data_IF_253825402724
#
_entry.id   IF_253825402724
#
_cell.length_a   1.000
_cell.length_b   1.000
_cell.length_c   1.000
_cell.angle_alpha   90.00
_cell.angle_beta   90.00
_cell.angle_gamma   90.00
#
_symmetry.space_group_name_H-M   'P 1'
#
loop_
_entity.id
_entity.type
_entity.pdbx_description
1 polymer ?
#
# COMPACT_ATOMS: atom_id res chain seq x y z
N UNK A 1 4.05 11.06 -15.38
CA UNK A 1 4.48 10.54 -14.16
C UNK A 1 5.90 10.02 -14.06
N UNK A 2 6.55 9.74 -13.17
CA UNK A 2 7.32 8.67 -13.16
C UNK A 2 7.05 7.70 -12.36
N UNK A 3 7.22 5.78 -12.81
CA UNK A 3 7.23 4.99 -12.51
C UNK A 3 6.93 5.03 -10.72
N UNK A 4 5.87 4.96 -10.08
CA UNK A 4 5.72 4.58 -8.48
C UNK A 4 7.50 4.17 -8.28
N UNK A 5 7.65 4.47 -7.20
CA UNK A 5 9.23 3.49 -6.22
C UNK A 5 8.50 3.32 -4.65
N UNK A 6 8.81 2.03 -4.33
CA UNK A 6 8.43 2.01 -2.68
C UNK A 6 9.17 3.12 -1.88
N UNK A 7 8.45 3.77 -1.02
CA UNK A 7 8.73 5.02 -0.01
C UNK A 7 9.10 4.52 1.07
N UNK A 8 10.37 4.58 1.78
CA UNK A 8 11.19 4.49 2.69
C UNK A 8 10.07 4.58 4.29
N UNK A 9 10.40 3.22 5.13
CA UNK A 9 9.14 3.62 6.18
C UNK A 9 9.81 4.67 6.76
N UNK A 10 10.56 5.36 6.73
CA UNK A 10 11.22 6.48 7.56
C UNK A 10 10.31 7.99 7.02
N UNK A 11 9.94 7.73 5.90
CA UNK A 11 9.03 9.00 5.04
C UNK A 11 7.81 8.59 4.84
N UNK A 12 7.06 7.46 5.30
CA UNK A 12 5.72 7.53 5.42
C UNK A 12 4.95 8.59 6.41
N UNK A 13 4.06 9.50 6.36
CA UNK A 13 3.41 10.47 7.37
C UNK A 13 2.26 10.51 7.52
N UNK A 14 2.26 10.47 8.51
CA UNK A 14 0.47 9.97 9.13
C UNK A 14 -0.45 11.19 8.89
N UNK A 15 -1.76 10.43 8.46
CA UNK A 15 -2.73 11.57 7.91
C UNK A 15 -2.82 11.68 5.99
N UNK A 16 -1.36 10.81 5.68
CA UNK A 16 -1.27 11.01 4.04
C UNK A 16 -1.58 9.41 3.94
N UNK A 17 -2.55 9.50 2.20
CA UNK A 17 -2.88 8.52 1.18
C UNK A 17 -1.30 7.42 0.51
N UNK A 18 -1.53 6.61 0.48
CA UNK A 18 -0.55 5.62 0.14
C UNK A 18 -1.45 4.46 -0.94
N UNK A 19 -0.97 3.39 -1.59
CA UNK A 19 -1.25 2.66 -2.06
C UNK A 19 -0.16 1.71 -1.55
N UNK A 20 -0.93 0.69 -0.81
CA UNK A 20 -0.07 -0.75 0.42
C UNK A 20 0.02 -1.81 -0.94
N UNK A 21 0.97 -2.17 -1.59
CA UNK A 21 1.25 -3.43 -2.57
C UNK A 21 1.37 -4.67 -1.47
N UNK A 22 0.26 -5.22 -0.87
CA UNK A 22 0.57 -7.11 -0.02
C UNK A 22 1.06 -7.98 -1.00
N UNK A 23 2.15 -8.35 -0.66
CA UNK A 23 2.85 -9.80 -1.27
C UNK A 23 2.29 -10.63 -0.20
N UNK A 24 1.27 -11.80 -0.49
CA UNK A 24 1.06 -12.81 0.36
C UNK A 24 1.88 -14.15 -0.17
N UNK A 25 2.36 -14.98 0.82
CA UNK A 25 3.27 -16.45 0.66
C UNK A 25 3.06 -16.92 -0.59
N UNK A 26 1.91 -17.05 -1.45
CA UNK A 26 1.98 -17.76 -2.79
C UNK A 26 1.98 -16.70 -4.12
N UNK A 27 3.03 -15.58 -3.80
CA UNK A 27 3.14 -14.17 -4.38
C UNK A 27 2.11 -13.75 -5.20
N UNK A 28 0.92 -14.01 -4.44
CA UNK A 28 -0.20 -13.40 -5.05
C UNK A 28 -0.24 -11.95 -4.25
N UNK A 29 -0.60 -10.63 -4.97
CA UNK A 29 -0.27 -9.67 -4.60
C UNK A 29 -1.99 -9.10 -4.43
N UNK A 30 -2.19 -8.17 -2.65
CA UNK A 30 -3.25 -7.17 -3.44
C UNK A 30 -2.54 -5.76 -2.79
N UNK A 31 -3.53 -4.90 -3.70
CA UNK A 31 -3.50 -3.30 -3.63
C UNK A 31 -4.30 -2.75 -2.90
N UNK A 32 -4.03 -1.79 -1.74
CA UNK A 32 -4.90 -1.33 -0.98
C UNK A 32 -4.73 0.10 -1.54
N UNK A 33 -5.49 0.81 -1.26
CA UNK A 33 -5.46 2.34 -0.99
C UNK A 33 -5.49 2.76 0.84
N UNK A 34 -4.13 2.87 1.29
CA UNK A 34 -4.39 3.07 2.79
C UNK A 34 -3.73 4.48 3.53
N UNK A 35 -4.10 4.42 4.42
CA UNK A 35 -4.19 6.05 4.96
C UNK A 35 -3.33 5.50 6.32
N UNK A 36 -2.26 6.10 6.49
CA UNK A 36 -1.43 6.08 7.50
C UNK A 36 -2.25 6.67 8.73
N UNK A 37 -2.54 5.75 10.24
CA UNK A 37 -2.81 6.22 11.42
C UNK A 37 -1.56 6.83 12.29
N UNK A 38 -0.88 6.24 12.31
CA UNK A 38 0.33 6.27 13.35
C UNK A 38 1.43 5.61 12.92
N UNK A 39 2.98 6.13 13.16
CA UNK A 39 4.18 5.97 12.88
C UNK A 39 4.92 6.08 13.92
N UNK A 40 5.50 4.59 14.72
CA UNK A 40 6.67 4.97 15.52
C UNK A 40 7.88 3.94 15.14
N UNK A 41 8.85 3.96 14.72
CA UNK A 41 9.88 4.10 13.95
C UNK A 41 11.64 4.20 14.62
N UNK A 42 12.07 5.00 15.85
CA UNK A 42 12.33 5.40 16.47
C UNK A 42 12.38 4.96 17.56
N UNK A 43 13.71 5.05 19.01
CA UNK A 43 13.49 4.32 19.67
C UNK A 43 15.08 4.93 20.32
N UNK A 44 14.39 6.57 21.23
CA UNK A 44 15.62 6.47 22.14
C UNK A 44 15.28 5.80 23.71
N UNK A 45 14.03 5.74 24.05
CA UNK A 45 14.20 4.59 25.49
C UNK A 45 12.86 4.24 25.68
N UNK A 46 11.36 3.72 24.99
CA UNK A 46 10.79 2.76 24.60
C UNK A 46 9.89 2.84 23.59
N UNK A 47 8.55 1.83 23.63
CA UNK A 47 8.60 0.80 23.02
C UNK A 47 8.34 0.57 21.75
N UNK A 48 8.32 -0.85 21.26
CA UNK A 48 8.11 -1.30 19.95
C UNK A 48 7.98 -0.73 18.88
N UNK A 49 8.54 -1.13 17.47
CA UNK A 49 8.22 -0.33 16.50
C UNK A 49 7.09 0.02 15.83
N UNK A 50 6.01 0.43 15.89
CA UNK A 50 4.21 0.38 15.19
C UNK A 50 4.41 1.16 13.76
N UNK A 51 3.47 0.70 12.96
CA UNK A 51 3.19 0.84 11.82
C UNK A 51 1.54 0.94 11.95
N UNK A 52 0.30 2.24 12.08
CA UNK A 52 -1.24 1.63 12.40
C UNK A 52 -1.56 2.13 11.03
N UNK A 53 -2.83 1.58 10.03
CA UNK A 53 -3.05 2.48 8.79
C UNK A 53 -4.56 1.91 8.86
N UNK A 54 -5.42 2.51 8.39
CA UNK A 54 -7.02 2.13 7.52
C UNK A 54 -6.68 1.86 6.37
N UNK A 55 -7.30 0.88 5.96
CA UNK A 55 -7.33 0.34 4.54
C UNK A 55 -8.94 0.21 3.76
N UNK A 56 -8.59 0.61 2.09
CA UNK A 56 -9.74 -0.36 1.43
C UNK A 56 -9.15 -0.57 0.26
N UNK A 57 -9.99 -1.70 -0.08
CA UNK A 57 -9.65 -2.47 -1.46
C UNK A 57 -9.85 -1.03 -2.80
N UNK A 58 -8.83 -1.19 -3.66
CA UNK A 58 -8.96 -0.74 -4.86
C UNK A 58 -10.45 -0.71 -5.68
N UNK A 59 -11.22 -1.46 -5.12
CA UNK A 59 -12.73 -1.62 -5.68
C UNK A 59 -13.32 -0.56 -4.81
N UNK A 60 -13.55 -0.16 -3.68
CA UNK A 60 -14.44 0.45 -2.61
C UNK A 60 -13.71 1.90 -2.46
N UNK A 61 -12.20 1.54 -2.29
CA UNK A 61 -11.81 3.57 -2.63
C UNK A 61 -12.63 4.03 -3.93
N UNK A 62 -13.13 5.57 -3.24
CA UNK A 62 -13.68 6.42 -3.78
C UNK A 62 -13.52 7.66 -2.82
N UNK A 63 -13.50 8.89 -3.74
CA UNK A 63 -13.40 10.52 -3.18
C UNK A 63 -13.97 11.12 -1.95
N UNK A 64 -15.20 9.68 -1.64
CA UNK A 64 -16.21 10.05 -0.09
C UNK A 64 -15.75 9.54 1.05
N UNK A 65 -14.11 8.47 0.54
CA UNK A 65 -13.89 7.78 1.75
C UNK A 65 -12.88 8.56 2.26
N UNK A 66 -12.95 9.83 2.30
CA UNK A 66 -12.11 10.69 3.71
C UNK A 66 -13.21 11.18 4.12
N UNK A 67 -14.19 11.18 3.87
CA UNK A 67 -15.22 11.34 5.02
C UNK A 67 -15.86 10.17 5.58
N UNK A 68 -16.14 8.98 5.30
CA UNK A 68 -16.60 7.59 5.60
C UNK A 68 -15.39 6.98 6.26
N UNK A 69 -14.58 7.55 5.84
CA UNK A 69 -13.21 6.26 6.30
C UNK A 69 -12.81 5.48 5.53
N UNK A 70 -11.74 4.69 5.99
CA UNK A 70 -11.20 3.23 4.98
C UNK A 70 -12.03 2.10 5.97
N UNK A 71 -12.56 1.53 5.41
CA UNK A 71 -12.78 0.10 5.48
C UNK A 71 -11.99 -1.02 6.90
N UNK A 72 -11.03 -1.13 6.92
CA UNK A 72 -10.53 -2.12 8.00
C UNK A 72 -9.58 -1.01 8.37
N UNK A 73 -8.93 -1.26 9.39
CA UNK A 73 -7.91 -0.83 10.17
C UNK A 73 -6.29 -2.51 10.52
N UNK A 74 -5.51 -2.17 9.81
CA UNK A 74 -4.09 -2.43 10.24
C UNK A 74 -3.62 -2.42 11.04
N UNK A 75 -2.38 -2.95 12.14
CA UNK A 75 -1.43 -2.95 12.97
C UNK A 75 -0.54 -3.74 12.78
N UNK A 76 0.69 -3.00 12.58
CA UNK A 76 2.27 -3.81 12.50
C UNK A 76 3.02 -3.72 13.53
N UNK A 77 3.49 -4.09 14.56
CA UNK A 77 4.75 -4.25 15.77
C UNK A 77 5.59 -4.85 15.74
N UNK A 78 6.81 -4.62 15.63
CA UNK A 78 8.28 -5.03 15.90
C UNK A 78 8.04 -6.43 16.44
N UNK A 79 6.96 -6.61 17.40
CA UNK A 79 7.01 -8.45 17.79
C UNK A 79 6.66 -9.28 16.91
N UNK A 80 5.88 -8.89 15.74
CA UNK A 80 5.42 -9.77 15.12
C UNK A 80 5.64 -9.75 13.51
N UNK A 81 6.84 -8.22 13.33
CA UNK A 81 7.11 -7.71 12.42
C UNK A 81 8.59 -7.67 12.07
N UNK A 82 9.15 -7.65 10.49
CA UNK A 82 10.30 -7.26 10.46
C UNK A 82 10.08 -5.75 9.49
N UNK A 83 10.64 -5.05 10.25
CA UNK A 83 10.56 -3.49 9.86
C UNK A 83 11.67 -2.80 8.87
N UNK A 84 11.93 -3.13 7.26
CA UNK A 84 13.05 -3.26 6.76
C UNK A 84 12.79 -1.49 6.38
N UNK A 85 13.91 -1.24 5.37
CA UNK A 85 14.27 -0.08 4.65
C UNK A 85 12.72 0.52 4.15
N UNK A 86 12.44 -0.06 3.51
CA UNK A 86 10.99 0.35 2.83
C UNK A 86 10.02 -0.77 1.99
N UNK A 87 9.62 -1.88 3.62
CA UNK A 87 8.41 -2.59 3.62
C UNK A 87 8.38 -3.38 5.20
N UNK A 88 7.12 -3.38 5.15
CA UNK A 88 7.00 -4.16 6.23
C UNK A 88 7.02 -6.15 6.14
N UNK A 89 7.21 -6.80 6.68
CA UNK A 89 7.46 -8.27 6.40
C UNK A 89 6.91 -9.04 7.81
N UNK A 90 5.66 -10.03 7.60
CA UNK A 90 5.05 -10.31 8.53
C UNK A 90 5.83 -11.67 9.09
N UNK A 91 6.19 -12.21 10.55
CA UNK A 91 7.49 -13.04 10.75
C UNK A 91 6.67 -14.28 10.47
N UNK A 92 5.60 -14.19 10.87
CA UNK A 92 4.68 -16.14 10.53
C UNK A 92 4.46 -16.28 9.29
N UNK A 93 3.68 -15.42 8.46
CA UNK A 93 2.99 -15.73 6.86
C UNK A 93 3.85 -14.97 6.30
N UNK A 94 5.44 -14.56 6.36
CA UNK A 94 5.89 -14.00 5.12
C UNK A 94 5.23 -12.69 4.13
N UNK A 95 4.38 -12.27 4.63
CA UNK A 95 3.42 -11.41 4.24
C UNK A 95 4.41 -10.02 4.35
N UNK A 96 4.43 -9.17 3.11
CA UNK A 96 5.30 -8.19 2.69
C UNK A 96 4.44 -7.31 2.66
N UNK A 97 4.67 -5.88 2.77
CA UNK A 97 3.81 -4.93 2.67
C UNK A 97 4.44 -3.79 1.89
N UNK A 98 4.70 -3.27 0.83
CA UNK A 98 5.30 -2.36 0.44
C UNK A 98 4.26 -0.97 -0.10
N UNK A 99 5.13 0.28 0.34
CA UNK A 99 4.05 2.02 0.12
C UNK A 99 4.35 2.56 -0.74
N UNK A 100 3.46 3.07 -2.17
CA UNK A 100 3.68 4.23 -3.21
C UNK A 100 3.14 5.04 -2.49
N UNK A 101 3.67 6.50 -3.19
CA UNK A 101 3.15 7.35 -3.53
C UNK A 101 2.49 7.35 -4.97
N UNK A 102 0.70 7.55 -5.23
CA UNK A 102 0.04 8.00 -6.09
C UNK A 102 -0.53 9.29 -6.10
N UNK A 103 -0.72 9.41 -7.44
CA UNK A 103 -1.78 10.64 -7.74
C UNK A 103 -3.10 9.80 -7.48
N UNK A 104 -3.69 10.61 -6.91
CA UNK A 104 -5.62 10.50 -6.73
C UNK A 104 -6.38 11.19 -7.99
N UNK A 105 -5.80 11.90 -8.61
CA UNK A 105 -6.74 11.81 -9.46
C UNK A 105 -6.31 11.17 -10.93
N UNK A 106 -4.61 10.57 -11.30
CA UNK A 106 -4.68 9.45 -11.83
C UNK A 106 -5.28 8.19 -11.42
N UNK A 107 -5.46 7.96 -10.16
CA UNK A 107 -5.78 6.85 -9.69
C UNK A 107 -7.16 6.53 -10.04
N UNK A 108 -7.91 7.66 -9.99
CA UNK A 108 -9.61 7.67 -10.25
C UNK A 108 -10.01 7.65 -11.86
N UNK A 109 -9.16 8.57 -13.06
CA UNK A 109 -9.30 8.21 -13.90
C UNK A 109 -8.76 6.38 -14.63
N UNK A 110 -8.00 6.43 -13.68
CA UNK A 110 -7.81 4.58 -14.22
C UNK A 110 -8.02 3.34 -13.28
N UNK A 111 -9.10 3.91 -12.56
CA UNK A 111 -9.29 2.76 -11.57
C UNK A 111 -9.81 1.78 -12.30
N UNK A 112 -10.74 1.71 -13.68
CA UNK A 112 -11.54 0.47 -14.13
C UNK A 112 -10.19 -0.40 -14.86
N UNK A 113 -9.22 -0.05 -15.35
CA UNK A 113 -8.00 -0.50 -16.05
C UNK A 113 -7.28 -1.02 -14.56
N UNK A 114 -6.97 -0.27 -13.49
CA UNK A 114 -6.44 -1.49 -12.39
C UNK A 114 -6.91 -2.51 -11.94
N UNK A 115 -8.67 -2.69 -11.93
CA UNK A 115 -9.03 -3.61 -11.45
C UNK A 115 -9.19 -4.44 -12.36
N UNK A 116 -8.97 -4.25 -14.04
CA UNK A 116 -8.81 -5.49 -14.71
C UNK A 116 -7.60 -5.75 -15.25
N UNK A 117 -6.64 -5.42 -14.75
CA UNK A 117 -5.23 -5.49 -14.35
C UNK A 117 -5.20 -6.61 -13.18
N UNK A 118 -5.90 -6.52 -12.65
CA UNK A 118 -5.31 -6.87 -10.73
C UNK A 118 -6.19 -8.30 -11.43
N UNK A 119 -7.41 -8.13 -12.06
CA UNK A 119 -8.31 -9.58 -12.43
C UNK A 119 -7.64 -10.81 -13.60
N UNK A 120 -7.08 -9.88 -14.41
CA UNK A 120 -6.61 -10.23 -15.52
C UNK A 120 -5.42 -11.31 -15.15
N UNK A 121 -4.67 -11.11 -14.11
CA UNK A 121 -3.16 -11.18 -13.85
C UNK A 121 -2.86 -12.13 -12.84
N UNK A 122 -3.89 -12.68 -12.44
CA UNK A 122 -4.50 -13.24 -11.53
C UNK A 122 -3.60 -12.89 -10.07
N UNK A 123 -3.82 -11.47 -9.79
CA UNK A 123 -2.69 -11.29 -8.97
C UNK A 123 -1.33 -10.85 -8.88
N UNK A 124 -0.65 -11.25 -10.12
CA UNK A 124 0.60 -11.51 -10.21
C UNK A 124 1.30 -10.16 -10.09
N UNK A 125 0.92 -9.00 -10.64
CA UNK A 125 1.69 -7.44 -11.25
C UNK A 125 1.88 -6.69 -10.00
N UNK A 126 2.65 -6.31 -9.94
CA UNK A 126 2.84 -4.87 -8.58
C UNK A 126 2.45 -3.87 -9.01
N UNK A 127 2.07 -3.12 -8.15
CA UNK A 127 1.78 -1.85 -8.59
C UNK A 127 2.76 -0.62 -9.59
N UNK A 128 3.62 -0.74 -9.56
CA UNK A 128 4.77 -0.01 -10.68
C UNK A 128 4.42 -0.92 -11.95
N UNK A 129 4.24 -2.29 -12.08
CA UNK A 129 4.15 -2.89 -13.49
C UNK A 129 2.59 -2.49 -13.91
N UNK A 130 1.41 -2.53 -13.01
CA UNK A 130 0.28 -2.10 -13.48
C UNK A 130 0.50 -0.84 -14.06
N UNK A 131 1.00 0.22 -13.26
CA UNK A 131 1.20 1.59 -13.43
C UNK A 131 1.70 1.44 -14.91
N UNK A 132 2.81 0.91 -15.31
CA UNK A 132 3.78 1.04 -16.24
C UNK A 132 2.76 0.81 -17.68
N UNK A 133 2.18 -0.64 -17.38
CA UNK A 133 1.02 -1.09 -18.70
C UNK A 133 -0.08 -0.11 -18.88
N UNK A 134 -0.46 0.64 -18.06
CA UNK A 134 -1.45 1.72 -18.19
C UNK A 134 -0.81 2.94 -18.84
N UNK A 135 0.28 3.65 -18.74
CA UNK A 135 1.00 4.67 -19.30
C UNK A 135 1.88 4.18 -20.88
N UNK A 136 1.64 2.82 -20.74
CA UNK A 136 2.12 2.52 -22.23
C UNK A 136 1.17 2.06 -23.30
N UNK A 137 -0.38 2.59 -22.75
CA UNK A 137 -1.31 2.05 -23.24
C UNK A 137 -1.76 3.36 -24.04
N UNK A 138 -1.37 4.85 -23.40
CA UNK A 138 -1.53 6.18 -23.77
C UNK A 138 -0.99 6.43 -24.75
N UNK A 139 0.17 6.04 -24.77
CA UNK A 139 1.05 6.54 -25.88
C UNK A 139 0.82 5.85 -27.31
#
# INVERSE_FOLDING_TARGET
MNIPKPILLNDLKEGELYIADHVLTTKARTIFVVKIKKIQLKHEDGPEKQIVFSRSSVRNYSIFSEIFGLDYNEEFFSTNCYFQKNYIQSKEFFNIYYFYNFDEEWFFKNKQKILLIVKNTNRKKSFPEIFREIQMEEL
#
